data_IF_615546508825
#
_entry.id   IF_615546508825
#
_cell.length_a   1.000
_cell.length_b   1.000
_cell.length_c   1.000
_cell.angle_alpha   90.00
_cell.angle_beta   90.00
_cell.angle_gamma   90.00
#
_symmetry.space_group_name_H-M   'P 1'
#
loop_
_entity.id
_entity.type
_entity.pdbx_description
1 polymer ?
#
# COMPACT_ATOMS: atom_id res chain seq x y z
N UNK A 1 5.71 -7.42 -23.28
CA UNK A 1 6.42 -5.90 -23.22
C UNK A 1 7.60 -6.25 -21.89
N UNK A 2 8.79 -5.48 -22.09
CA UNK A 2 9.39 -6.06 -21.30
C UNK A 2 9.11 -4.70 -19.99
N UNK A 3 8.88 -5.60 -18.51
CA UNK A 3 9.09 -5.54 -17.33
C UNK A 3 10.27 -4.35 -17.36
N UNK A 4 10.22 -3.17 -16.72
CA UNK A 4 11.08 -2.55 -16.37
C UNK A 4 11.22 -2.95 -14.71
N UNK A 5 12.73 -2.99 -14.55
CA UNK A 5 12.49 -3.92 -13.12
C UNK A 5 13.15 -1.71 -12.47
N UNK A 6 12.13 -2.02 -11.09
CA UNK A 6 12.07 -0.95 -10.43
C UNK A 6 13.47 -0.60 -10.13
N UNK A 7 14.23 0.44 -10.40
CA UNK A 7 15.70 1.16 -9.22
C UNK A 7 16.91 -0.16 -9.50
N UNK A 8 17.36 -0.29 -10.96
CA UNK A 8 18.32 -1.28 -11.34
C UNK A 8 20.08 -0.43 -10.40
N UNK A 9 19.73 1.23 -10.11
CA UNK A 9 20.89 1.50 -9.84
C UNK A 9 21.59 1.05 -8.55
N UNK A 10 20.32 0.58 -7.76
CA UNK A 10 20.31 -0.10 -6.10
C UNK A 10 21.23 -1.40 -6.37
N UNK A 11 21.02 -1.96 -7.15
CA UNK A 11 21.67 -3.41 -7.81
C UNK A 11 22.95 -3.23 -7.35
N UNK A 12 23.55 -2.17 -8.58
CA UNK A 12 24.81 -2.05 -8.73
C UNK A 12 25.36 -1.34 -7.38
N UNK A 13 24.87 -0.70 -6.63
CA UNK A 13 25.51 -0.61 -5.21
C UNK A 13 26.02 -1.71 -4.45
N UNK A 14 24.90 -2.47 -4.16
CA UNK A 14 25.16 -4.01 -3.94
C UNK A 14 26.14 -4.76 -4.63
N UNK A 15 26.18 -4.75 -5.87
CA UNK A 15 27.18 -5.27 -6.86
C UNK A 15 28.46 -5.30 -6.33
N UNK A 16 28.68 -3.59 -6.45
CA UNK A 16 29.93 -2.85 -6.30
C UNK A 16 29.38 -2.13 -5.20
N UNK A 17 29.39 -2.64 -4.37
CA UNK A 17 29.74 -1.43 -2.75
C UNK A 17 30.95 -0.79 -2.47
N UNK A 18 32.02 -1.24 -2.83
CA UNK A 18 33.54 -0.55 -2.99
C UNK A 18 33.94 1.00 -3.42
N UNK A 19 33.15 0.73 -4.53
CA UNK A 19 32.98 1.99 -5.50
C UNK A 19 32.02 3.20 -4.81
N UNK A 20 31.02 3.16 -4.02
CA UNK A 20 30.01 3.50 -3.83
C UNK A 20 29.89 3.92 -1.78
N UNK A 21 30.37 3.34 -1.32
CA UNK A 21 30.09 3.50 0.05
C UNK A 21 31.10 4.20 0.41
N UNK A 22 29.97 5.27 1.54
CA UNK A 22 30.39 6.44 1.94
C UNK A 22 30.05 7.88 1.22
N UNK A 23 30.09 7.51 -0.29
CA UNK A 23 30.41 8.67 -1.44
C UNK A 23 28.87 8.84 -1.46
N UNK A 24 28.09 10.34 -2.19
CA UNK A 24 27.00 10.51 -2.80
C UNK A 24 27.32 10.14 -4.06
N UNK A 25 26.10 9.72 -4.27
CA UNK A 25 24.96 9.10 -6.27
C UNK A 25 24.34 10.49 -6.89
N UNK A 26 24.59 10.60 -7.95
CA UNK A 26 23.36 11.17 -8.51
C UNK A 26 22.66 10.88 -9.37
N UNK A 27 21.16 10.67 -9.39
CA UNK A 27 20.34 9.43 -10.13
C UNK A 27 19.59 10.32 -11.16
N UNK A 28 19.63 10.26 -12.33
CA UNK A 28 18.33 10.78 -12.69
C UNK A 28 17.31 9.85 -13.53
N UNK A 29 16.29 10.23 -12.84
CA UNK A 29 14.74 9.84 -13.10
C UNK A 29 14.39 8.52 -12.51
N UNK A 30 15.00 8.89 -11.40
CA UNK A 30 14.76 7.28 -10.61
C UNK A 30 15.67 5.91 -11.04
N UNK A 31 16.33 6.10 -12.35
CA UNK A 31 16.64 5.04 -13.01
C UNK A 31 18.24 4.99 -13.26
N UNK A 32 19.25 5.31 -13.16
CA UNK A 32 20.27 5.25 -13.46
C UNK A 32 21.40 6.41 -12.57
N UNK A 33 22.17 5.57 -12.44
CA UNK A 33 23.11 6.74 -11.88
C UNK A 33 24.51 7.46 -12.34
N UNK A 34 24.28 8.34 -12.71
CA UNK A 34 25.03 9.42 -13.56
C UNK A 34 26.27 10.40 -12.89
N UNK A 35 27.07 10.09 -11.40
CA UNK A 35 27.86 10.75 -10.86
C UNK A 35 27.96 9.73 -9.53
N UNK A 36 29.57 9.95 -9.13
CA UNK A 36 29.54 9.72 -7.59
C UNK A 36 30.20 10.50 -7.11
N UNK A 37 30.32 11.21 -6.01
CA UNK A 37 31.12 12.26 -5.55
C UNK A 37 31.00 12.11 -4.00
N UNK A 38 32.57 12.70 -3.42
CA UNK A 38 32.97 12.64 -2.06
C UNK A 38 31.67 13.58 -1.04
N UNK A 39 31.25 14.45 -1.72
CA UNK A 39 30.11 15.14 -1.14
C UNK A 39 28.97 16.08 -1.82
N UNK A 40 27.81 15.98 -0.94
CA UNK A 40 26.79 16.93 -1.64
C UNK A 40 27.17 18.08 -2.52
N UNK A 41 27.89 19.59 -1.98
CA UNK A 41 28.50 20.14 -2.35
C UNK A 41 29.35 19.80 -3.92
N UNK A 42 30.21 18.72 -3.95
CA UNK A 42 30.98 18.32 -5.08
C UNK A 42 29.81 17.42 -6.31
N UNK A 43 28.85 16.69 -5.87
CA UNK A 43 28.38 16.16 -6.37
C UNK A 43 27.23 17.32 -6.93
N UNK A 44 26.48 17.93 -6.44
CA UNK A 44 25.56 19.58 -7.20
C UNK A 44 26.49 19.95 -8.48
N UNK A 45 28.04 20.46 -8.35
CA UNK A 45 28.66 21.87 -9.06
C UNK A 45 28.97 19.97 -10.44
N UNK A 46 29.44 19.27 -10.57
CA UNK A 46 29.17 18.37 -11.20
C UNK A 46 28.17 18.04 -11.96
N UNK A 47 26.66 17.80 -11.41
CA UNK A 47 25.83 17.92 -12.54
C UNK A 47 25.77 19.06 -12.85
N UNK A 48 25.88 20.65 -12.21
CA UNK A 48 25.02 21.72 -13.20
C UNK A 48 26.20 21.83 -14.15
N UNK A 49 27.80 21.23 -14.22
CA UNK A 49 28.51 21.80 -15.48
C UNK A 49 28.41 20.28 -16.32
N UNK A 50 27.40 18.87 -16.03
CA UNK A 50 27.40 17.86 -17.07
C UNK A 50 25.84 18.15 -17.55
N UNK A 51 24.83 18.89 -16.96
CA UNK A 51 23.75 19.11 -17.48
C UNK A 51 22.78 20.55 -17.40
N UNK A 52 22.66 20.86 -19.21
CA UNK A 52 21.82 21.60 -19.35
C UNK A 52 20.80 21.80 -18.89
N UNK A 53 20.23 23.28 -18.07
CA UNK A 53 19.12 23.63 -17.39
C UNK A 53 18.07 22.58 -17.31
N UNK A 54 17.88 22.07 -18.35
CA UNK A 54 16.41 21.42 -18.93
C UNK A 54 16.37 19.96 -17.92
N UNK A 55 17.46 19.60 -17.58
CA UNK A 55 17.68 18.29 -16.64
C UNK A 55 17.69 18.20 -15.39
N UNK A 56 17.47 19.63 -14.51
CA UNK A 56 18.13 19.34 -13.22
C UNK A 56 17.19 18.95 -12.52
N UNK A 57 15.49 19.13 -12.53
CA UNK A 57 14.59 18.81 -12.11
C UNK A 57 13.86 16.98 -11.52
N UNK A 58 14.74 16.46 -12.65
CA UNK A 58 14.57 15.19 -12.57
C UNK A 58 16.23 14.44 -11.93
N UNK A 59 16.90 15.48 -11.12
CA UNK A 59 18.15 14.54 -10.59
C UNK A 59 17.79 14.55 -8.67
N UNK A 60 17.90 13.09 -8.78
CA UNK A 60 17.98 12.36 -6.54
C UNK A 60 19.55 12.52 -6.60
N UNK A 61 19.86 13.06 -5.09
CA UNK A 61 20.86 12.61 -4.47
C UNK A 61 20.22 11.24 -3.23
N UNK A 62 21.52 10.69 -3.24
CA UNK A 62 21.87 9.14 -2.56
C UNK A 62 22.67 9.49 -1.78
N UNK A 63 23.48 9.10 -0.51
CA UNK A 63 24.43 8.83 0.42
C UNK A 63 24.06 7.61 0.43
N UNK A 64 25.32 6.91 0.18
CA UNK A 64 25.51 5.63 0.22
C UNK A 64 26.44 4.84 1.46
N UNK A 65 25.84 4.43 2.72
CA UNK A 65 26.15 4.21 3.45
C UNK A 65 27.68 3.45 3.88
N UNK A 66 28.47 3.80 4.98
CA UNK A 66 29.85 3.27 4.37
C UNK A 66 30.01 1.93 5.31
N UNK A 67 29.06 0.83 5.16
CA UNK A 67 28.97 -0.53 5.65
C UNK A 67 27.94 -0.83 4.52
N UNK A 68 27.41 -0.93 3.92
CA UNK A 68 26.42 -2.05 2.70
C UNK A 68 26.17 -3.34 2.67
N UNK A 69 27.20 -4.00 3.48
CA UNK A 69 27.14 -5.21 4.02
C UNK A 69 26.31 -5.60 5.35
N UNK A 70 26.44 -4.34 5.82
CA UNK A 70 25.33 -4.31 7.08
C UNK A 70 24.05 -3.46 7.18
N UNK A 71 23.73 -2.74 5.71
CA UNK A 71 22.70 -1.97 5.54
C UNK A 71 21.66 -2.61 4.70
N UNK A 72 20.88 -3.12 5.01
CA UNK A 72 19.52 -3.15 4.02
C UNK A 72 18.54 -2.07 3.37
N UNK A 73 18.96 -1.52 2.37
CA UNK A 73 18.38 -0.59 2.15
C UNK A 73 17.19 -1.23 1.00
N UNK A 74 15.71 -0.76 1.89
CA UNK A 74 14.47 -1.58 1.15
C UNK A 74 13.94 -0.59 0.54
N UNK A 75 14.10 -1.17 -0.97
CA UNK A 75 12.83 -0.32 -1.68
C UNK A 75 12.12 -0.15 -1.37
N UNK A 76 11.58 1.20 -0.61
CA UNK A 76 10.22 0.97 -0.49
C UNK A 76 9.12 1.27 -0.89
N UNK A 77 8.61 1.17 -1.83
CA UNK A 77 7.43 0.82 -2.33
C UNK A 77 6.39 0.67 -1.30
N UNK A 78 6.08 1.77 -0.64
CA UNK A 78 4.90 1.21 0.70
C UNK A 78 3.77 0.55 0.02
N UNK A 79 4.02 -0.86 0.22
CA UNK A 79 3.02 -1.92 0.26
C UNK A 79 3.33 -2.98 0.89
N UNK A 80 3.68 -2.99 2.06
CA UNK A 80 4.33 -3.84 2.74
C UNK A 80 5.46 -5.03 2.70
N UNK A 81 6.47 -4.72 3.40
CA UNK A 81 7.78 -5.33 3.79
C UNK A 81 7.46 -6.54 3.51
N UNK A 82 7.48 -7.01 2.23
CA UNK A 82 7.59 -9.05 2.45
C UNK A 82 8.81 -9.31 2.29
N UNK A 83 8.88 -9.78 3.80
CA UNK A 83 8.95 -11.80 3.79
C UNK A 83 7.54 -12.11 3.37
N UNK A 84 7.29 -13.51 3.44
CA UNK A 84 5.96 -14.04 3.38
C UNK A 84 5.26 -13.87 4.69
N UNK A 85 5.16 -12.97 5.00
CA UNK A 85 4.04 -12.93 6.08
C UNK A 85 2.88 -13.51 6.07
N UNK A 86 2.15 -14.48 7.06
CA UNK A 86 0.33 -14.53 6.86
C UNK A 86 -0.02 -13.32 6.75
N UNK A 87 -1.02 -12.87 6.02
CA UNK A 87 -1.72 -12.46 5.82
C UNK A 87 -3.29 -12.36 7.00
N UNK A 88 -3.46 -11.80 7.56
CA UNK A 88 -5.04 -11.89 8.22
C UNK A 88 -6.28 -12.09 6.81
N UNK A 89 -6.07 -12.33 6.49
CA UNK A 89 -7.06 -12.33 5.54
C UNK A 89 -8.25 -13.64 6.06
N UNK A 90 -9.47 -13.07 6.05
CA UNK A 90 -10.76 -14.17 6.89
C UNK A 90 -11.89 -13.85 5.78
N UNK A 91 -12.58 -15.16 5.58
CA UNK A 91 -13.81 -15.77 4.77
C UNK A 91 -14.65 -14.73 5.68
N UNK A 92 -15.49 -14.25 4.58
CA UNK A 92 -16.84 -13.16 5.56
C UNK A 92 -17.97 -13.19 3.85
N UNK A 93 -19.02 -13.44 4.48
CA UNK A 93 -20.44 -13.57 3.64
C UNK A 93 -20.81 -11.79 3.81
N UNK A 94 -20.91 -11.54 2.41
CA UNK A 94 -22.20 -9.78 1.64
C UNK A 94 -23.01 -10.51 1.38
N UNK A 95 -24.06 -9.73 2.33
CA UNK A 95 -25.45 -10.03 1.44
C UNK A 95 -25.82 -8.76 0.53
N UNK A 96 -26.16 -9.33 -0.70
CA UNK A 96 -26.43 -8.12 -2.28
C UNK A 96 -27.70 -7.78 -1.87
N UNK A 97 -27.99 -6.49 -2.07
CA UNK A 97 -29.34 -5.66 -2.63
C UNK A 97 -30.36 -6.94 -2.70
N UNK A 98 -30.16 -7.95 -3.72
CA UNK A 98 -30.78 -9.13 -4.04
C UNK A 98 -30.96 -9.94 -3.09
N UNK A 99 -30.03 -10.28 -1.71
CA UNK A 99 -30.64 -11.25 -1.22
C UNK A 99 -29.52 -12.36 -1.28
N UNK A 100 -29.12 -12.00 -2.29
CA UNK A 100 -27.63 -13.33 -2.55
C UNK A 100 -26.29 -13.20 -1.57
N UNK A 101 -26.13 -14.47 -1.34
CA UNK A 101 -24.87 -14.47 -0.49
C UNK A 101 -23.41 -14.35 -1.46
N UNK A 102 -22.38 -13.23 -1.00
CA UNK A 102 -21.42 -13.03 -1.79
C UNK A 102 -19.92 -13.83 -1.08
N UNK A 103 -19.74 -15.02 -1.22
CA UNK A 103 -18.21 -15.51 -0.56
C UNK A 103 -17.23 -14.02 -0.90
N UNK A 104 -15.88 -14.02 0.19
CA UNK A 104 -14.94 -13.27 -0.74
C UNK A 104 -13.93 -13.46 0.42
N UNK A 105 -12.83 -12.89 0.59
CA UNK A 105 -11.64 -13.02 1.32
C UNK A 105 -11.17 -11.39 1.63
N UNK A 106 -11.63 -11.23 3.08
CA UNK A 106 -11.22 -9.79 3.58
C UNK A 106 -9.88 -9.62 4.56
N UNK A 107 -9.36 -8.26 4.33
CA UNK A 107 -8.05 -8.54 4.77
C UNK A 107 -8.53 -7.51 6.59
N UNK A 108 -8.27 -8.19 7.54
CA UNK A 108 -8.69 -7.61 8.77
C UNK A 108 -7.40 -6.72 9.59
N UNK A 109 -7.79 -5.72 9.50
CA UNK A 109 -6.68 -4.44 9.40
C UNK A 109 -7.19 -3.29 10.40
N UNK A 110 -6.77 -3.66 11.76
CA UNK A 110 -6.67 -2.82 12.97
C UNK A 110 -6.30 -1.04 13.08
N UNK A 111 -5.22 -0.77 11.87
CA UNK A 111 -4.94 0.25 11.04
C UNK A 111 -6.11 1.33 10.38
N UNK A 112 -7.43 0.37 9.89
CA UNK A 112 -8.35 0.98 9.23
C UNK A 112 -9.50 1.20 10.00
N UNK A 113 -9.92 2.75 10.16
CA UNK A 113 -11.34 3.05 11.00
C UNK A 113 -12.03 2.29 10.54
N UNK A 114 -12.13 2.80 9.16
CA UNK A 114 -13.46 1.78 8.58
C UNK A 114 -13.46 1.16 7.44
N UNK A 115 -13.98 -0.03 7.35
CA UNK A 115 -13.77 -1.16 6.23
C UNK A 115 -13.45 -0.49 4.73
N UNK A 116 -13.57 -1.14 3.95
CA UNK A 116 -13.28 -0.74 2.53
C UNK A 116 -13.93 -1.49 1.66
N UNK A 117 -14.66 -1.55 0.90
CA UNK A 117 -15.16 -2.54 -0.35
C UNK A 117 -14.19 -1.66 -2.01
N UNK A 118 -14.32 -2.39 -2.71
CA UNK A 118 -13.62 -2.07 -4.04
C UNK A 118 -15.11 -1.35 -5.05
N UNK A 119 -14.32 -0.55 -5.89
CA UNK A 119 -15.53 -0.72 -7.12
C UNK A 119 -16.60 -1.94 -7.43
N UNK A 120 -15.60 -2.22 -7.88
CA UNK A 120 -16.49 -3.98 -8.64
C UNK A 120 -17.15 -4.71 -7.18
N UNK A 121 -16.74 -4.87 -6.53
CA UNK A 121 -17.38 -5.26 -5.24
C UNK A 121 -18.69 -4.50 -4.88
N UNK A 122 -18.59 -3.41 -4.91
CA UNK A 122 -19.99 -2.47 -4.05
C UNK A 122 -21.01 -2.52 -5.58
N UNK A 123 -20.38 -2.81 -6.83
CA UNK A 123 -21.29 -2.96 -7.63
C UNK A 123 -21.81 -4.27 -8.00
N UNK A 124 -21.13 -5.33 -7.49
CA UNK A 124 -21.74 -7.00 -7.65
C UNK A 124 -22.81 -6.65 -6.18
N UNK A 125 -22.49 -5.78 -5.64
CA UNK A 125 -23.36 -5.84 -4.14
C UNK A 125 -24.72 -4.83 -4.31
N UNK A 126 -25.23 -4.69 -5.34
CA UNK A 126 -25.59 -4.10 -6.23
C UNK A 126 -26.33 -2.81 -5.91
N UNK A 127 -24.91 -1.63 -4.65
CA UNK A 127 -24.63 -0.25 -4.74
C UNK A 127 -24.56 0.67 -6.08
N UNK A 128 -25.24 1.76 -5.94
CA UNK A 128 -25.27 2.90 -6.75
C UNK A 128 -24.65 4.14 -6.35
N UNK A 129 -24.09 4.56 -7.25
CA UNK A 129 -24.05 5.87 -6.76
C UNK A 129 -24.73 7.15 -7.67
N UNK A 130 -25.11 8.32 -7.59
CA UNK A 130 -25.23 9.28 -7.99
C UNK A 130 -24.61 10.53 -8.69
N UNK A 131 -24.56 11.11 -9.59
CA UNK A 131 -23.24 11.93 -10.26
C UNK A 131 -23.14 13.04 -9.17
N UNK A 132 -24.57 13.47 -8.32
CA UNK A 132 -24.50 14.14 -7.24
C UNK A 132 -23.74 14.10 -5.91
N UNK A 133 -23.68 12.91 -5.74
CA UNK A 133 -23.20 12.51 -4.68
C UNK A 133 -21.61 12.90 -4.34
N UNK A 134 -21.68 13.39 -2.74
CA UNK A 134 -20.07 14.18 -2.77
C UNK A 134 -18.99 12.84 -2.90
N UNK A 135 -17.80 13.14 -3.53
CA UNK A 135 -17.06 12.11 -3.06
C UNK A 135 -16.10 12.37 -1.48
N UNK A 136 -16.09 11.41 -0.70
CA UNK A 136 -14.73 11.85 0.22
C UNK A 136 -13.38 10.74 -0.40
N UNK A 137 -12.90 11.77 0.43
CA UNK A 137 -11.14 11.46 -0.05
C UNK A 137 -10.13 11.08 1.46
N UNK A 138 -9.24 9.79 1.60
CA UNK A 138 -8.95 9.20 2.12
C UNK A 138 -7.40 9.19 1.94
N UNK A 139 -6.78 9.92 2.58
CA UNK A 139 -4.98 10.51 2.33
C UNK A 139 -4.30 8.92 3.18
N UNK A 140 -3.61 7.85 2.34
CA UNK A 140 -3.08 6.75 2.76
C UNK A 140 -1.66 7.29 2.20
N UNK A 141 -0.65 6.61 2.74
CA UNK A 141 0.61 6.58 2.55
C UNK A 141 0.73 5.82 0.78
N UNK A 142 -0.38 5.24 0.10
CA UNK A 142 -0.10 4.89 -1.15
C UNK A 142 -0.96 6.53 -2.05
N UNK A 143 -1.39 7.27 -1.81
CA UNK A 143 -2.07 8.43 -2.73
C UNK A 143 -3.51 8.80 -1.53
N UNK A 144 -4.21 9.58 -2.66
CA UNK A 144 -5.57 10.13 -1.89
C UNK A 144 -6.62 9.25 -3.11
N UNK A 145 -7.60 8.31 -1.71
CA UNK A 145 -8.56 7.43 -2.75
C UNK A 145 -9.97 7.95 -3.07
N UNK A 146 -10.53 8.57 -3.18
CA UNK A 146 -11.79 8.79 -3.32
C UNK A 146 -12.99 7.73 -3.09
N UNK A 147 -13.71 7.24 -2.06
CA UNK A 147 -14.54 6.82 -1.65
C UNK A 147 -16.50 7.56 -1.36
N UNK A 148 -16.94 7.22 -1.33
CA UNK A 148 -18.83 6.93 -1.14
C UNK A 148 -18.94 6.04 0.31
N UNK A 149 -19.44 6.91 1.47
CA UNK A 149 -20.08 5.67 2.41
C UNK A 149 -21.24 5.23 2.28
N UNK A 150 -21.45 3.64 2.58
CA UNK A 150 -22.60 2.41 2.12
C UNK A 150 -22.49 1.78 3.55
N UNK A 151 -23.58 1.47 3.63
CA UNK A 151 -24.08 0.46 4.75
C UNK A 151 -24.24 -0.90 4.09
N UNK A 152 -23.32 -1.91 4.34
CA UNK A 152 -24.01 -3.08 3.86
C UNK A 152 -24.06 -4.28 5.17
N UNK A 153 -24.52 -5.33 4.58
CA UNK A 153 -24.80 -6.58 5.66
C UNK A 153 -23.33 -7.86 5.62
N UNK A 154 -22.96 -7.58 6.33
CA UNK A 154 -21.51 -8.81 6.37
C UNK A 154 -22.13 -9.90 7.77
N UNK A 155 -21.68 -10.78 6.92
CA UNK A 155 -22.12 -12.17 7.77
C UNK A 155 -20.53 -13.02 8.25
N UNK A 156 -20.23 -12.60 9.59
CA UNK A 156 -18.81 -13.49 9.90
C UNK A 156 -19.03 -14.43 10.99
N UNK A 157 -18.72 -15.29 10.00
CA UNK A 157 -19.31 -16.98 11.38
C UNK A 157 -20.41 -16.83 10.98
N UNK A 158 -21.40 -16.91 12.47
CA UNK A 158 -23.03 -16.87 12.62
C UNK A 158 -23.38 -15.41 12.80
N UNK A 159 -22.89 -14.45 12.97
CA UNK A 159 -23.49 -13.07 13.14
C UNK A 159 -23.58 -12.25 11.88
N UNK A 160 -24.46 -11.84 11.98
CA UNK A 160 -24.97 -10.78 10.74
C UNK A 160 -25.00 -9.47 11.55
N UNK A 161 -24.12 -8.36 10.70
CA UNK A 161 -23.80 -7.16 11.20
C UNK A 161 -24.01 -6.15 10.01
N UNK A 162 -24.61 -4.95 10.35
CA UNK A 162 -24.57 -3.52 9.17
C UNK A 162 -23.62 -3.51 9.50
N UNK A 163 -22.10 -2.86 8.48
CA UNK A 163 -21.67 -1.96 8.53
C UNK A 163 -21.16 -1.14 8.01
N UNK A 164 -20.47 0.02 8.02
CA UNK A 164 -20.36 1.22 7.27
C UNK A 164 -19.19 0.60 6.92
N UNK A 165 -19.50 0.96 5.03
CA UNK A 165 -18.05 0.97 4.45
C UNK A 165 -17.59 2.19 3.61
N UNK A 166 -15.98 2.11 3.52
CA UNK A 166 -15.99 3.23 2.47
C UNK A 166 -15.75 2.41 0.95
N UNK A 167 -17.29 2.88 -0.04
CA UNK A 167 -17.03 2.77 -1.16
C UNK A 167 -16.24 2.65 -2.52
N UNK A 168 -14.92 2.18 -2.18
CA UNK A 168 -13.84 3.18 -3.38
C UNK A 168 -14.67 3.39 -4.87
N UNK A 169 -13.83 4.89 -5.68
CA UNK A 169 -14.91 4.86 -6.87
C UNK A 169 -13.38 5.06 -7.71
N UNK A 170 -11.96 4.62 -7.64
CA UNK A 170 -10.89 4.07 -8.25
C UNK A 170 -10.86 2.64 -8.49
N UNK A 171 -10.81 2.29 -9.91
CA UNK A 171 -10.75 0.83 -10.50
C UNK A 171 -9.46 0.48 -9.98
N UNK A 172 -8.02 0.77 -9.77
CA UNK A 172 -7.00 0.61 -9.28
C UNK A 172 -6.81 -0.38 -7.86
N UNK A 173 -8.22 0.12 -6.79
CA UNK A 173 -7.93 -0.42 -5.63
C UNK A 173 -8.61 -1.82 -5.43
N UNK A 174 -7.67 -2.62 -5.21
CA UNK A 174 -8.35 -4.23 -5.32
C UNK A 174 -7.98 -4.75 -3.70
N UNK A 175 -7.73 -3.77 -3.01
CA UNK A 175 -7.97 -4.72 -1.73
C UNK A 175 -9.79 -4.41 -0.84
N UNK A 176 -10.02 -5.86 -0.39
CA UNK A 176 -11.02 -5.48 0.55
C UNK A 176 -10.97 -5.34 2.51
N UNK A 177 -10.82 -4.79 2.48
CA UNK A 177 -10.39 -4.56 4.68
C UNK A 177 -11.80 -4.19 5.38
N UNK A 178 -11.75 -4.89 6.62
CA UNK A 178 -11.98 -4.89 6.96
C UNK A 178 -11.30 -4.20 8.25
N UNK A 179 -12.51 -2.81 8.83
CA UNK A 179 -11.92 -2.18 9.56
C UNK A 179 -12.21 -2.25 10.96
N UNK A 180 -11.96 -1.43 11.91
CA UNK A 180 -12.43 -1.06 13.32
C UNK A 180 -13.92 -0.60 13.66
N UNK A 181 -14.11 0.14 12.82
CA UNK A 181 -15.77 0.67 13.12
C UNK A 181 -16.57 -0.12 12.53
N UNK A 182 -17.75 -0.47 13.64
CA UNK A 182 -19.17 -1.50 13.66
C UNK A 182 -18.46 -3.16 13.78
N UNK A 183 -17.34 -3.67 13.04
CA UNK A 183 -17.33 -4.85 13.36
C UNK A 183 -16.47 -5.18 14.44
N UNK A 184 -15.28 -4.36 14.93
CA UNK A 184 -14.62 -4.64 15.69
C UNK A 184 -15.23 -4.60 17.21
N UNK A 185 -16.43 -3.43 17.10
CA UNK A 185 -17.57 -3.32 18.33
C UNK A 185 -18.47 -4.63 18.67
N UNK A 186 -18.41 -5.13 17.63
CA UNK A 186 -18.99 -6.52 17.59
C UNK A 186 -18.43 -7.67 17.98
N UNK A 187 -17.30 -7.66 17.89
CA UNK A 187 -16.57 -8.79 17.86
C UNK A 187 -15.13 -8.56 19.31
N UNK A 188 -14.41 -9.19 19.63
CA UNK A 188 -13.34 -9.04 19.81
C UNK A 188 -12.75 -10.14 19.18
N UNK A 189 -11.61 -9.35 18.50
CA UNK A 189 -10.60 -10.38 17.35
C UNK A 189 -9.01 -10.48 17.49
N UNK A 190 -8.71 -12.01 18.04
CA UNK A 190 -7.74 -11.93 18.11
C UNK A 190 -6.61 -12.46 16.99
N UNK A 191 -5.36 -11.87 16.77
CA UNK A 191 -4.58 -12.46 15.54
C UNK A 191 -3.68 -13.16 16.81
N UNK A 192 -3.20 -15.08 15.84
CA UNK A 192 -2.61 -15.71 16.30
C UNK A 192 -1.56 -15.92 15.49
N UNK A 193 -0.91 -14.97 15.18
CA UNK A 193 0.17 -15.30 14.11
C UNK A 193 1.39 -16.61 13.84
N UNK A 194 1.49 -16.81 14.80
CA UNK A 194 2.38 -18.52 14.59
C UNK A 194 1.25 -19.50 14.54
N UNK A 195 0.17 -19.86 14.73
CA UNK A 195 -1.20 -20.18 14.52
C UNK A 195 -1.61 -19.98 13.12
N UNK A 196 -1.33 -18.88 12.66
CA UNK A 196 -1.99 -18.31 11.47
C UNK A 196 -3.25 -18.29 11.26
N UNK A 197 -3.57 -18.00 12.31
CA UNK A 197 -5.05 -18.07 12.58
C UNK A 197 -6.03 -17.09 12.85
N UNK A 198 -6.96 -16.21 12.90
CA UNK A 198 -7.88 -15.25 12.82
C UNK A 198 -9.07 -15.91 14.25
N UNK A 199 -9.11 -15.38 14.94
CA UNK A 199 -10.94 -15.45 15.92
C UNK A 199 -11.20 -14.98 16.22
N UNK A 200 -12.22 -14.27 15.87
CA UNK A 200 -13.46 -13.47 16.16
C UNK A 200 -14.21 -14.14 17.65
N UNK A 201 -14.50 -13.44 18.59
CA UNK A 201 -15.43 -13.71 19.64
C UNK A 201 -16.55 -12.64 19.84
N UNK A 202 -17.86 -13.13 19.87
CA UNK A 202 -18.90 -11.98 19.86
C UNK A 202 -18.61 -11.38 21.54
N UNK A 203 -18.74 -10.17 21.54
CA UNK A 203 -18.71 -9.34 22.41
C UNK A 203 -19.92 -9.33 23.05
N UNK A 204 -20.55 -9.67 23.99
CA UNK A 204 -21.99 -9.91 24.95
C UNK A 204 -22.47 -8.97 25.17
#
# INVERSE_FOLDING_TARGET
>A
MKEKKPQAWLGEIYEHSDLYEGKIIAILKDREIILVADSFTAAKQLVQEKLTEILMEDVSYFQVPRSMNQVFIPTLKIRSLRESLWMPMYSVNLRTSHNEIKDCQMLIDSGADISLITLQMGQELGLTRSEEEELLFARGIGGEIGYVLRRIQIMIDQKLISAAVAWCQDESINDLIIGRKDVFDAFDIEFRQGERRIQFTEVK
#
